data_IF_469051976191
#
_entry.id   IF_469051976191
#
_cell.length_a   1.000
_cell.length_b   1.000
_cell.length_c   1.000
_cell.angle_alpha   90.00
_cell.angle_beta   90.00
_cell.angle_gamma   90.00
#
_symmetry.space_group_name_H-M   'P 1'
#
loop_
_entity.id
_entity.type
_entity.pdbx_description
1 polymer ?
#
# COMPACT_ATOMS: atom_id res chain seq x y z
N UNK A 1 -39.67 9.82 18.56
CA UNK A 1 -39.60 8.95 17.28
C UNK A 1 -39.07 9.15 16.06
N UNK A 2 -38.22 8.18 15.52
CA UNK A 2 -37.24 8.77 14.56
C UNK A 2 -37.05 10.09 13.89
N UNK A 3 -35.50 10.48 13.46
CA UNK A 3 -34.92 9.62 12.36
C UNK A 3 -33.46 10.14 11.98
N UNK A 4 -32.71 9.36 13.02
CA UNK A 4 -31.62 9.60 12.56
C UNK A 4 -31.03 9.08 10.95
N UNK A 5 -30.32 10.02 10.30
CA UNK A 5 -30.07 9.58 9.02
C UNK A 5 -28.95 8.64 9.33
N UNK A 6 -28.96 7.84 9.15
CA UNK A 6 -27.70 6.05 9.28
C UNK A 6 -27.40 5.87 7.71
N UNK A 7 -26.96 7.42 6.90
CA UNK A 7 -26.81 7.19 5.50
C UNK A 7 -24.68 7.13 6.15
N UNK A 8 -24.62 5.76 5.86
CA UNK A 8 -23.28 5.08 5.64
C UNK A 8 -22.42 5.65 5.58
N UNK A 9 -21.54 6.29 6.64
CA UNK A 9 -19.93 6.51 6.83
C UNK A 9 -19.08 5.26 6.31
N UNK A 10 -19.37 4.75 4.60
CA UNK A 10 -18.80 3.77 4.30
C UNK A 10 -16.94 4.07 4.07
N UNK A 11 -16.35 3.46 5.44
CA UNK A 11 -15.18 4.04 5.43
C UNK A 11 -14.17 3.66 4.17
N UNK A 12 -13.83 4.89 3.59
CA UNK A 12 -12.69 4.60 2.29
C UNK A 12 -12.13 3.44 1.70
N UNK A 13 -11.48 2.75 3.16
CA UNK A 13 -10.94 1.75 2.87
C UNK A 13 -11.89 0.67 2.69
N UNK A 14 -12.88 0.80 3.36
CA UNK A 14 -13.80 -0.62 3.23
C UNK A 14 -14.05 -0.80 1.63
N UNK A 15 -14.39 0.45 1.06
CA UNK A 15 -14.48 0.58 -0.72
C UNK A 15 -13.58 0.63 -1.49
N UNK A 16 -12.12 0.83 -1.21
CA UNK A 16 -11.13 0.42 -1.49
C UNK A 16 -10.92 -1.26 -1.61
N UNK A 17 -11.02 -2.16 -0.28
CA UNK A 17 -10.87 -3.45 -0.63
C UNK A 17 -12.45 -4.15 -0.93
N UNK A 18 -13.24 -3.34 -1.12
CA UNK A 18 -14.82 -3.68 -2.27
C UNK A 18 -14.28 -4.03 -3.59
N UNK A 19 -13.61 -2.96 -3.87
CA UNK A 19 -13.83 -2.32 -5.48
C UNK A 19 -11.85 -2.79 -5.99
N UNK A 20 -11.48 -2.89 -4.60
CA UNK A 20 -9.63 -3.31 -4.99
C UNK A 20 -8.94 -2.10 -5.88
N UNK A 21 -9.47 -1.19 -5.32
CA UNK A 21 -9.10 0.12 -6.18
C UNK A 21 -8.53 1.41 -5.40
N UNK A 22 -7.49 1.96 -5.66
CA UNK A 22 -7.21 3.29 -5.26
C UNK A 22 -6.92 4.39 -6.23
N UNK A 23 -7.75 5.19 -5.55
CA UNK A 23 -7.50 6.44 -6.26
C UNK A 23 -6.60 7.50 -5.81
N UNK A 24 -6.09 8.62 -6.54
CA UNK A 24 -5.14 9.22 -6.40
C UNK A 24 -5.45 10.62 -5.04
N UNK A 25 -6.44 10.64 -5.55
CA UNK A 25 -7.41 12.07 -4.85
C UNK A 25 -7.70 13.40 -5.14
N UNK A 26 -7.97 14.49 -4.94
CA UNK A 26 -7.88 15.28 -4.71
C UNK A 26 -7.14 16.48 -4.55
N UNK A 27 -6.34 17.52 -4.56
CA UNK A 27 -5.27 18.47 -4.03
C UNK A 27 -6.24 18.70 -3.02
N UNK A 28 -5.60 18.70 -1.61
CA UNK A 28 -6.34 19.49 -0.29
C UNK A 28 -5.53 20.91 -0.16
N UNK A 29 -4.72 21.85 -0.79
CA UNK A 29 -3.96 22.15 -0.40
C UNK A 29 -3.61 23.86 -1.13
N UNK A 30 -3.60 25.02 -1.23
CA UNK A 30 -3.07 25.71 -1.95
C UNK A 30 -4.04 26.14 -3.61
N UNK A 31 -3.47 26.80 -4.30
CA UNK A 31 -4.17 27.79 -5.55
C UNK A 31 -4.76 26.52 -5.94
N UNK A 32 -4.28 25.33 -5.89
CA UNK A 32 -5.00 24.23 -7.09
C UNK A 32 -6.01 23.25 -6.16
N UNK A 33 -6.38 24.01 -4.63
CA UNK A 33 -7.39 23.08 -4.31
C UNK A 33 -8.12 22.32 -5.09
N UNK A 34 -8.84 21.25 -5.06
CA UNK A 34 -10.07 20.62 -5.62
C UNK A 34 -9.51 20.11 -7.01
N UNK A 35 -8.45 20.08 -7.59
CA UNK A 35 -8.50 19.32 -8.59
C UNK A 35 -8.01 18.22 -8.49
N UNK A 36 -8.33 17.05 -9.58
CA UNK A 36 -7.76 15.92 -9.49
C UNK A 36 -6.35 15.92 -9.49
N UNK A 37 -6.16 14.45 -8.73
CA UNK A 37 -4.49 14.63 -9.02
C UNK A 37 -4.39 13.39 -10.06
N UNK A 38 -3.42 13.52 -10.94
CA UNK A 38 -2.71 12.52 -11.37
C UNK A 38 -1.81 11.50 -10.81
N UNK A 39 -1.70 10.07 -11.54
CA UNK A 39 -0.91 9.06 -11.18
C UNK A 39 0.45 9.28 -12.36
N UNK A 40 1.21 9.85 -11.87
CA UNK A 40 2.35 9.62 -13.49
C UNK A 40 3.17 8.70 -12.87
N UNK A 41 3.45 7.79 -14.01
CA UNK A 41 4.09 6.61 -13.61
C UNK A 41 3.90 5.70 -12.89
N UNK A 42 2.97 5.53 -13.07
CA UNK A 42 2.14 4.23 -12.23
C UNK A 42 2.01 3.69 -13.26
N UNK A 43 2.93 2.11 -13.46
CA UNK A 43 2.71 0.97 -14.54
C UNK A 43 1.82 -0.29 -14.04
N UNK A 44 1.34 -0.86 -14.73
CA UNK A 44 0.74 -1.93 -14.81
C UNK A 44 2.18 -2.50 -14.27
N UNK A 45 1.56 -4.01 -13.45
CA UNK A 45 2.32 -5.09 -12.74
C UNK A 45 3.04 -4.55 -12.09
N UNK A 46 2.85 -3.68 -11.37
CA UNK A 46 3.32 -3.05 -9.81
C UNK A 46 2.34 -3.37 -8.86
N UNK A 47 3.23 -3.46 -7.58
CA UNK A 47 2.33 -3.80 -6.20
C UNK A 47 1.92 -2.84 -6.36
N UNK A 48 0.60 -2.03 -5.73
CA UNK A 48 -0.53 -1.77 -4.58
C UNK A 48 -0.63 -2.25 -3.46
N UNK A 49 0.01 -1.52 -1.99
CA UNK A 49 -0.37 -1.46 -0.97
C UNK A 49 -1.28 -0.78 -0.28
N UNK A 50 -2.01 -1.34 0.27
CA UNK A 50 -3.22 -0.05 1.18
C UNK A 50 -2.56 -0.03 2.42
N UNK A 51 -2.57 1.09 2.98
CA UNK A 51 -2.22 1.88 4.31
C UNK A 51 -2.93 2.64 5.38
N UNK A 52 -3.42 2.23 6.59
CA UNK A 52 -4.01 3.40 7.31
C UNK A 52 -3.44 3.43 8.41
N UNK A 53 -3.96 4.78 9.23
CA UNK A 53 -3.18 4.75 10.81
C UNK A 53 -4.73 4.35 11.48
N UNK A 54 -4.33 3.81 12.70
CA UNK A 54 -5.49 3.40 13.50
C UNK A 54 -5.64 4.84 14.46
N UNK A 55 -6.94 5.47 14.94
CA UNK A 55 -6.76 6.45 15.97
C UNK A 55 -6.00 6.80 16.97
N UNK A 56 -5.41 7.87 17.01
CA UNK A 56 -4.60 8.00 18.09
C UNK A 56 -3.22 7.32 17.93
N UNK A 57 -2.86 6.85 16.90
CA UNK A 57 -1.50 6.40 16.37
C UNK A 57 -0.42 6.73 16.05
N UNK A 58 0.49 7.11 16.13
CA UNK A 58 1.75 7.97 15.53
C UNK A 58 2.22 7.37 14.12
N UNK A 59 2.60 8.26 13.55
CA UNK A 59 2.79 8.13 12.46
C UNK A 59 3.38 7.08 11.72
N UNK A 60 4.76 6.76 12.58
CA UNK A 60 5.39 5.72 12.44
C UNK A 60 4.69 4.35 12.50
N UNK A 61 3.25 4.19 13.30
CA UNK A 61 2.56 3.14 13.11
C UNK A 61 1.71 2.59 12.63
N UNK A 62 1.51 3.61 11.47
CA UNK A 62 1.29 3.04 9.88
C UNK A 62 1.22 1.69 9.62
N UNK A 63 0.03 1.09 9.22
CA UNK A 63 0.01 -0.06 9.16
C UNK A 63 -0.11 -0.27 7.82
N UNK A 64 -0.08 -1.67 6.78
CA UNK A 64 -0.73 -2.55 5.69
C UNK A 64 -1.85 -3.49 6.16
N UNK A 65 -2.54 -2.88 5.57
CA UNK A 65 -3.92 -3.44 5.67
C UNK A 65 -4.73 -4.28 4.36
N UNK A 66 -4.08 -4.31 3.48
CA UNK A 66 -4.20 -5.23 1.80
C UNK A 66 -2.72 -4.51 1.35
N UNK A 67 -3.05 -5.30 -0.19
CA UNK A 67 -2.28 -5.29 -1.14
C UNK A 67 -2.75 -6.12 -2.27
N UNK A 68 -2.45 -5.37 -3.73
CA UNK A 68 -3.38 -6.01 -4.84
C UNK A 68 -1.71 -5.81 -6.11
N UNK A 69 -2.20 -6.65 -6.95
CA UNK A 69 -1.12 -6.53 -8.29
C UNK A 69 -1.82 -5.42 -8.86
N UNK A 70 -1.02 -4.27 -9.57
CA UNK A 70 -2.20 -3.68 -10.41
C UNK A 70 -2.08 -3.94 -11.63
N UNK A 71 -3.41 -4.26 -12.40
CA UNK A 71 -3.48 -4.82 -13.78
C UNK A 71 -4.34 -3.90 -14.32
N UNK A 72 -4.85 -2.92 -14.05
CA UNK A 72 -5.83 -1.39 -14.06
C UNK A 72 -4.87 -0.33 -14.31
N UNK A 73 -5.02 0.58 -14.69
CA UNK A 73 -4.50 2.48 -14.34
C UNK A 73 -5.08 3.29 -14.72
N UNK A 74 -5.28 4.36 -14.52
CA UNK A 74 -5.97 5.69 -15.41
C UNK A 74 -5.11 6.37 -14.82
N UNK A 75 -4.53 7.10 -15.38
CA UNK A 75 -3.20 8.34 -15.25
C UNK A 75 -4.36 9.69 -14.91
N UNK A 76 -5.59 9.80 -15.20
CA UNK A 76 -6.21 10.87 -14.58
C UNK A 76 -6.09 12.05 -15.92
N UNK A 77 -7.63 13.27 -15.98
CA UNK A 77 -7.37 14.33 -16.66
C UNK A 77 -7.85 15.27 -15.78
N UNK A 78 -8.19 16.07 -16.52
CA UNK A 78 -8.51 17.67 -16.13
C UNK A 78 -9.91 17.46 -15.11
N UNK A 79 -10.55 16.24 -15.32
CA UNK A 79 -12.18 16.04 -14.43
C UNK A 79 -12.29 15.16 -13.73
N UNK A 80 -11.49 13.87 -14.22
CA UNK A 80 -11.32 12.95 -12.80
C UNK A 80 -9.84 12.42 -12.54
N UNK A 81 -9.69 12.38 -11.43
CA UNK A 81 -8.69 11.68 -10.69
C UNK A 81 -8.00 10.07 -11.22
N UNK A 82 -6.70 9.82 -11.47
CA UNK A 82 -6.04 8.95 -11.95
C UNK A 82 -6.26 8.02 -10.48
N UNK A 83 -6.18 6.38 -11.01
CA UNK A 83 -6.52 5.61 -9.95
C UNK A 83 -5.81 4.15 -10.63
N UNK A 84 -5.67 3.39 -9.41
CA UNK A 84 -5.48 1.96 -9.77
C UNK A 84 -6.34 0.81 -9.65
N UNK A 85 -6.12 -0.34 -10.10
CA UNK A 85 -7.14 -1.67 -9.39
C UNK A 85 -6.45 -2.82 -9.99
N UNK A 86 -7.10 -3.55 -9.38
CA UNK A 86 -6.85 -5.41 -9.99
C UNK A 86 -8.08 -5.73 -9.82
N UNK A 87 -8.42 -6.23 -10.97
CA UNK A 87 -9.10 -7.35 -11.08
C UNK A 87 -8.75 -8.87 -11.11
N UNK A 88 -7.64 -9.16 -11.31
CA UNK A 88 -6.87 -10.23 -11.04
C UNK A 88 -7.12 -10.84 -9.37
N UNK A 89 -6.69 -12.45 -9.37
CA UNK A 89 -6.78 -12.89 -8.37
C UNK A 89 -5.91 -12.43 -7.41
N UNK A 90 -5.20 -12.05 -7.44
CA UNK A 90 -3.64 -11.27 -6.89
C UNK A 90 -3.61 -10.19 -5.80
N UNK A 91 -4.58 -10.98 -4.68
CA UNK A 91 -4.97 -9.47 -3.80
C UNK A 91 -5.02 -9.97 -2.48
N UNK A 92 -4.39 -9.43 -1.46
CA UNK A 92 -4.54 -9.80 0.03
C UNK A 92 -5.07 -9.25 0.46
N UNK A 93 -6.16 -9.19 1.49
CA UNK A 93 -6.56 -8.31 2.70
C UNK A 93 -5.91 -8.64 4.09
N UNK A 94 -5.97 -8.14 4.70
CA UNK A 94 -5.60 -8.62 6.41
C UNK A 94 -6.48 -7.99 7.25
N UNK A 95 -6.52 -9.15 8.16
CA UNK A 95 -7.21 -8.86 9.02
C UNK A 95 -6.89 -7.83 9.76
N UNK A 96 -7.59 -7.18 11.44
CA UNK A 96 -7.12 -6.50 11.64
C UNK A 96 -5.96 -6.47 12.96
N UNK A 97 -5.78 -7.70 13.07
CA UNK A 97 -4.87 -8.45 13.59
C UNK A 97 -3.65 -8.65 13.36
N UNK A 98 -3.84 -9.30 12.16
CA UNK A 98 -2.09 -9.20 11.07
C UNK A 98 -1.62 -8.17 10.74
N UNK A 99 -3.14 -6.70 10.12
CA UNK A 99 -2.37 -5.59 10.01
C UNK A 99 -1.22 -4.82 11.06
N UNK A 100 -2.33 -5.15 12.35
CA UNK A 100 -1.39 -4.68 13.26
C UNK A 100 -0.11 -4.64 13.86
N UNK A 101 0.44 -6.07 13.46
CA UNK A 101 2.04 -6.64 13.58
C UNK A 101 2.37 -6.26 11.79
N UNK A 102 1.66 -5.37 10.69
CA UNK A 102 2.58 -5.25 9.84
C UNK A 102 2.35 -3.91 9.87
N UNK A 103 3.66 -3.06 9.53
CA UNK A 103 3.77 -1.75 9.88
C UNK A 103 4.35 -1.25 8.39
N UNK A 104 3.75 -0.51 7.40
CA UNK A 104 4.41 0.07 6.25
C UNK A 104 5.98 0.93 6.42
N UNK A 105 6.12 1.48 7.46
CA UNK A 105 7.54 1.70 7.50
C UNK A 105 8.79 0.70 7.72
N UNK A 106 8.38 -0.35 8.27
CA UNK A 106 9.52 -1.02 7.79
C UNK A 106 9.93 -1.69 6.67
N UNK A 107 9.02 -1.59 5.44
CA UNK A 107 9.28 -2.11 3.98
C UNK A 107 9.74 -0.71 3.54
N UNK A 108 9.06 0.58 3.87
CA UNK A 108 9.02 1.88 2.68
C UNK A 108 9.94 3.04 3.87
N UNK A 109 11.25 3.53 2.70
CA UNK A 109 11.79 4.74 2.86
C UNK A 109 11.72 5.74 1.94
N UNK A 110 11.83 7.28 2.29
CA UNK A 110 12.31 7.72 1.25
C UNK A 110 13.55 7.75 0.92
N UNK A 111 14.45 7.57 -0.08
CA UNK A 111 15.39 7.95 -0.63
C UNK A 111 16.13 8.75 -1.06
N UNK A 112 15.02 10.08 -1.27
CA UNK A 112 15.52 11.23 -0.76
C UNK A 112 15.89 11.80 0.31
N UNK A 113 15.16 11.45 1.38
CA UNK A 113 15.05 11.73 3.17
C UNK A 113 15.25 10.27 3.72
N UNK A 114 15.70 9.25 3.83
CA UNK A 114 15.48 7.86 4.50
C UNK A 114 15.13 7.79 5.65
N UNK A 115 15.85 8.38 6.77
CA UNK A 115 15.46 9.28 7.98
C UNK A 115 14.00 9.66 8.48
N UNK A 116 13.60 10.05 7.67
CA UNK A 116 12.29 10.72 8.00
C UNK A 116 10.82 9.78 7.70
N UNK A 117 10.48 9.48 9.08
CA UNK A 117 8.74 8.53 8.92
C UNK A 117 8.26 10.05 8.14
N UNK A 118 7.61 10.14 7.21
CA UNK A 118 6.23 10.92 7.52
C UNK A 118 5.62 10.45 5.71
N UNK A 119 4.41 10.35 5.79
CA UNK A 119 3.28 10.28 4.69
C UNK A 119 3.69 11.64 4.03
N UNK A 120 3.42 12.95 4.35
CA UNK A 120 2.96 14.25 4.14
C UNK A 120 1.94 14.63 3.58
N UNK A 121 2.08 14.99 2.47
CA UNK A 121 0.66 15.46 1.69
C UNK A 121 0.22 14.64 0.56
N UNK A 122 0.91 13.73 0.49
CA UNK A 122 1.04 13.04 -1.20
C UNK A 122 -0.02 11.39 -0.72
N UNK A 123 -1.08 11.28 -1.58
CA UNK A 123 -1.97 10.60 -1.33
C UNK A 123 -1.27 8.58 -1.24
N UNK A 124 -0.15 8.49 -2.22
CA UNK A 124 0.03 7.59 -2.47
C UNK A 124 1.84 7.88 -2.34
N UNK A 125 2.74 6.61 -2.58
CA UNK A 125 4.07 6.22 -2.82
C UNK A 125 4.71 5.22 -3.84
N UNK A 126 5.90 5.61 -4.71
CA UNK A 126 5.97 4.43 -5.51
C UNK A 126 6.92 3.60 -4.23
N UNK A 127 6.46 2.29 -4.45
CA UNK A 127 7.46 1.51 -4.12
C UNK A 127 8.61 0.97 -5.05
N UNK A 128 9.79 0.80 -4.78
CA UNK A 128 10.74 -0.36 -5.67
C UNK A 128 10.20 -1.72 -5.50
N UNK A 129 10.87 -2.14 -6.67
CA UNK A 129 10.35 -3.71 -6.54
C UNK A 129 10.89 -4.68 -5.54
N UNK A 130 11.94 -4.29 -5.47
CA UNK A 130 13.03 -4.79 -3.63
C UNK A 130 11.93 -4.61 -2.80
N UNK A 131 11.65 -3.56 -2.30
CA UNK A 131 10.53 -3.20 -0.97
C UNK A 131 9.28 -3.85 -1.47
N UNK A 132 8.38 -3.76 -2.98
CA UNK A 132 7.34 -4.62 -2.95
C UNK A 132 7.48 -6.26 -3.10
N UNK A 133 8.68 -6.11 -3.34
CA UNK A 133 9.18 -7.96 -2.89
C UNK A 133 9.31 -8.55 -1.58
N UNK A 134 9.85 -7.87 -0.68
CA UNK A 134 9.87 -7.97 0.74
C UNK A 134 8.70 -7.45 1.56
N UNK A 135 7.63 -6.86 0.78
CA UNK A 135 6.14 -6.96 1.21
C UNK A 135 5.63 -8.38 1.03
N UNK A 136 5.44 -8.95 -0.12
CA UNK A 136 5.04 -9.90 -0.85
C UNK A 136 5.92 -11.44 0.25
N UNK A 137 7.00 -11.13 0.14
CA UNK A 137 7.28 -12.34 1.19
C UNK A 137 7.12 -12.76 2.54
N UNK A 138 7.17 -11.18 3.36
CA UNK A 138 6.57 -11.19 4.52
C UNK A 138 5.50 -11.59 5.26
N UNK A 139 4.49 -11.21 3.87
CA UNK A 139 2.80 -11.88 3.63
C UNK A 139 2.93 -13.02 3.23
N UNK A 140 3.82 -13.17 3.03
CA UNK A 140 3.39 -15.13 2.53
C UNK A 140 3.52 -15.94 3.91
N UNK A 141 4.66 -15.24 5.01
CA UNK A 141 4.89 -15.73 6.04
C UNK A 141 3.71 -15.19 7.22
N UNK A 142 3.20 -13.95 7.23
CA UNK A 142 2.46 -13.99 7.43
C UNK A 142 0.98 -14.43 7.68
N UNK A 143 0.80 -15.62 6.23
CA UNK A 143 -0.13 -16.33 5.97
C UNK A 143 0.82 -17.68 6.56
N UNK A 144 1.08 -17.60 6.73
CA UNK A 144 1.59 -19.63 6.79
C UNK A 144 0.78 -20.18 7.69
N UNK A 145 0.49 -21.22 7.41
CA UNK A 145 -0.55 -22.48 8.06
C UNK A 145 -1.86 -21.76 8.27
N UNK A 146 -2.07 -20.79 7.06
CA UNK A 146 -3.55 -20.27 7.40
C UNK A 146 -4.19 -20.93 5.55
N UNK A 147 -5.34 -20.59 5.84
CA UNK A 147 -6.18 -20.89 3.94
C UNK A 147 -5.16 -20.15 3.06
N UNK A 148 -4.91 -18.65 2.67
CA UNK A 148 -4.58 -18.19 2.44
C UNK A 148 -2.89 -18.30 2.23
N UNK A 149 -2.44 -19.79 2.70
CA UNK A 149 -1.12 -19.53 2.60
C UNK A 149 -0.16 -19.64 0.70
N UNK A 150 -1.50 -20.81 0.41
CA UNK A 150 -1.35 -20.59 -1.08
C UNK A 150 -0.87 -19.94 -2.31
N UNK A 151 -2.48 -18.75 -2.09
CA UNK A 151 -2.85 -17.50 -2.68
C UNK A 151 -1.31 -16.94 -2.88
N UNK A 152 -1.14 -16.76 -1.36
CA UNK A 152 0.22 -15.52 -1.11
C UNK A 152 1.42 -15.92 -1.83
N UNK A 153 1.53 -17.22 -1.60
CA UNK A 153 2.75 -17.81 -2.76
C UNK A 153 2.76 -17.87 -4.08
N UNK A 154 1.63 -18.06 -4.65
CA UNK A 154 1.26 -17.86 -5.97
C UNK A 154 1.18 -16.36 -6.46
N UNK A 155 1.12 -15.60 -5.42
CA UNK A 155 1.05 -14.26 -5.63
C UNK A 155 2.58 -13.49 -5.88
N UNK A 156 3.06 -13.88 -4.42
CA UNK A 156 4.76 -13.38 -4.75
C UNK A 156 5.84 -14.22 -5.95
N UNK A 157 5.14 -15.43 -6.11
CA UNK A 157 5.56 -16.47 -7.48
C UNK A 157 5.35 -15.33 -8.75
N UNK A 158 4.05 -14.85 -8.73
CA UNK A 158 3.60 -14.47 -9.89
C UNK A 158 4.19 -13.00 -10.01
N UNK A 159 4.46 -12.25 -9.31
CA UNK A 159 4.71 -10.87 -9.01
C UNK A 159 6.39 -10.97 -9.62
N UNK A 160 6.82 -11.65 -8.63
CA UNK A 160 8.73 -12.03 -9.47
C UNK A 160 8.72 -12.45 -10.78
N UNK A 161 7.72 -13.28 -11.27
CA UNK A 161 7.93 -13.89 -13.11
C UNK A 161 7.55 -12.56 -13.92
N UNK A 162 7.19 -11.39 -13.66
CA UNK A 162 6.35 -10.87 -14.64
C UNK A 162 7.19 -9.68 -14.42
N UNK A 163 8.17 -9.17 -13.13
CA UNK A 163 8.62 -8.28 -13.16
C UNK A 163 10.50 -8.57 -13.31
N UNK A 164 10.58 -10.00 -14.01
CA UNK A 164 12.17 -10.48 -13.83
C UNK A 164 12.94 -10.59 -12.65
N UNK A 165 12.21 -10.87 -11.46
CA UNK A 165 12.90 -10.85 -10.42
C UNK A 165 13.18 -12.25 -9.66
N UNK A 166 14.70 -12.23 -9.26
CA UNK A 166 14.88 -13.65 -8.71
C UNK A 166 14.67 -13.36 -7.09
N UNK A 167 14.20 -13.85 -6.93
CA UNK A 167 14.13 -14.12 -4.83
C UNK A 167 14.93 -13.59 -4.20
N UNK A 168 15.98 -14.42 -4.42
CA UNK A 168 17.39 -14.73 -4.09
C UNK A 168 18.63 -13.62 -3.91
N UNK A 169 18.41 -12.62 -4.75
CA UNK A 169 18.55 -11.65 -5.01
C UNK A 169 17.74 -10.26 -3.73
N UNK A 170 16.81 -10.76 -3.37
CA UNK A 170 16.37 -9.52 -2.41
C UNK A 170 17.15 -10.06 -1.19
N UNK A 171 17.51 -8.56 -0.52
CA UNK A 171 18.06 -8.74 0.59
C UNK A 171 16.78 -8.97 1.53
N UNK A 172 17.16 -10.03 2.57
CA UNK A 172 16.57 -10.53 3.39
C UNK A 172 16.35 -9.58 4.72
N UNK A 173 17.42 -9.04 4.72
CA UNK A 173 16.91 -7.50 5.90
C UNK A 173 16.13 -6.48 5.03
N UNK A 174 15.21 -5.95 5.91
CA UNK A 174 14.34 -5.09 5.68
C UNK A 174 15.08 -3.61 5.70
N UNK A 175 14.82 -2.65 5.04
CA UNK A 175 15.65 -1.85 4.58
C UNK A 175 14.64 -0.27 5.02
N UNK A 176 13.37 -0.51 5.19
CA UNK A 176 12.59 0.65 5.35
C UNK A 176 12.68 1.71 6.51
N UNK A 177 12.04 2.34 6.63
CA UNK A 177 12.65 3.98 7.38
C UNK A 177 12.99 4.09 9.04
N UNK A 178 11.70 3.03 9.17
CA UNK A 178 12.03 2.72 10.67
C UNK A 178 13.56 2.27 10.90
N UNK A 179 13.83 1.27 10.29
CA UNK A 179 15.05 0.69 10.79
C UNK A 179 16.52 1.50 10.13
N UNK A 180 16.00 2.62 9.52
CA UNK A 180 16.85 3.31 8.86
C UNK A 180 17.43 4.73 10.54
N UNK A 181 16.47 4.79 11.29
CA UNK A 181 16.23 5.84 12.61
C UNK A 181 16.75 4.73 13.49
N UNK A 182 16.44 3.37 13.75
CA UNK A 182 17.45 3.18 14.84
C UNK A 182 18.94 2.35 14.74
N UNK A 183 18.96 2.32 13.48
CA UNK A 183 20.60 2.66 13.01
C UNK A 183 20.84 3.45 13.36
N UNK A 184 20.72 4.99 13.28
CA UNK A 184 21.23 5.85 13.84
C UNK A 184 21.11 6.34 15.22
N UNK A 185 20.44 5.72 15.80
CA UNK A 185 20.04 6.21 17.54
C UNK A 185 21.79 5.18 18.82
N UNK A 186 22.04 5.24 17.45
CA UNK A 186 23.08 4.05 18.12
C UNK A 186 24.48 4.90 17.99
#
# INVERSE_FOLDING_TARGET
>A
MGSFDENAFVCYESQMLNNWKAAAGVIQTGKNRGKPLKLKGVERNSLAILTTRLPSSKEKDRIIFGAFLVDETFEGDDSKEGFVSAKSEYKIKLSLTEAQEFKYWNYYFNPNKPETIRMGSGLFRYLSDVQATQVLRDLVKLKENTPEEASSKLFLEHFCRINGIHLDDIPKELSGGLLQQEKNSK
#
